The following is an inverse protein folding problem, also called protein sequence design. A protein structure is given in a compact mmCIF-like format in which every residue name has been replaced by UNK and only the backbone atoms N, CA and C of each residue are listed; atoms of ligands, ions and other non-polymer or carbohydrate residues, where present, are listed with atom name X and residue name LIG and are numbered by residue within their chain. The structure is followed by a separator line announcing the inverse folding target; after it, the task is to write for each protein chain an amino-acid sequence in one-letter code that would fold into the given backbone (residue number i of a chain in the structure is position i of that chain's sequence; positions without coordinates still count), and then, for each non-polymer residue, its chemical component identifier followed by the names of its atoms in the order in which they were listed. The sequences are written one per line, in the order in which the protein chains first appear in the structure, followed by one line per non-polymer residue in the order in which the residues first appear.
data_IF_165766434275
#
_entry.id   IF_165766434275
#
_cell.length_a   1.000
_cell.length_b   1.000
_cell.length_c   1.000
_cell.angle_alpha   90.00
_cell.angle_beta   90.00
_cell.angle_gamma   90.00
#
_symmetry.space_group_name_H-M   'P 1'
#
loop_
_entity.id
_entity.type
_entity.pdbx_description
1 polymer ?
#
# COMPACT_ATOMS: atom_id res chain seq x y z
N UNK A 1 -1.74 -0.48 -30.28
CA UNK A 1 -1.62 -0.78 -29.30
C UNK A 1 -2.03 1.10 -28.13
N UNK A 2 -2.64 1.44 -27.62
CA UNK A 2 -2.93 2.70 -26.59
C UNK A 2 -1.71 3.07 -26.18
N UNK A 3 -0.35 2.53 -26.42
CA UNK A 3 0.61 3.36 -25.83
C UNK A 3 0.61 3.45 -24.19
N UNK A 4 -0.56 3.25 -23.58
CA UNK A 4 -0.85 3.54 -22.04
C UNK A 4 -0.24 2.01 -21.77
N UNK A 5 0.69 2.15 -20.36
CA UNK A 5 0.84 1.13 -19.59
C UNK A 5 -0.93 0.47 -19.21
N UNK A 6 -0.68 -0.47 -18.37
CA UNK A 6 -1.89 -1.06 -17.83
C UNK A 6 -1.66 -1.04 -16.44
N UNK A 7 -2.31 -1.85 -15.80
CA UNK A 7 -2.72 -1.93 -13.93
C UNK A 7 -1.98 -3.22 -13.80
N UNK A 8 -1.00 -3.06 -12.79
CA UNK A 8 -0.31 -4.48 -12.56
C UNK A 8 -1.04 -5.56 -12.48
N UNK A 9 -2.20 -5.40 -12.35
CA UNK A 9 -3.28 -6.64 -11.81
C UNK A 9 -3.42 -7.08 -13.32
N UNK A 10 -3.18 -6.79 -14.40
CA UNK A 10 -3.66 -7.44 -15.56
C UNK A 10 -1.88 -7.78 -16.05
N UNK A 11 -0.93 -7.49 -15.79
CA UNK A 11 0.46 -8.41 -15.63
C UNK A 11 0.40 -9.89 -14.99
N UNK A 12 -0.41 -9.45 -13.65
CA UNK A 12 -0.35 -10.73 -12.50
C UNK A 12 -1.30 -11.65 -13.04
N UNK A 13 -1.20 -11.71 -13.93
CA UNK A 13 -2.30 -12.98 -14.83
C UNK A 13 -1.65 -13.93 -15.85
N UNK A 14 -0.24 -13.14 -16.06
CA UNK A 14 0.90 -13.74 -16.74
C UNK A 14 1.66 -14.90 -16.00
N UNK A 15 2.09 -14.50 -14.14
CA UNK A 15 2.74 -14.99 -13.10
C UNK A 15 1.69 -15.99 -13.30
N UNK A 16 2.98 -17.25 -13.07
CA UNK A 16 2.74 -18.53 -12.65
C UNK A 16 2.01 -19.24 -13.49
N UNK A 17 1.43 -19.10 -14.78
CA UNK A 17 0.30 -19.53 -15.86
C UNK A 17 1.45 -21.03 -16.32
N UNK A 18 0.36 -21.66 -16.40
CA UNK A 18 1.40 -23.18 -17.12
C UNK A 18 0.41 -23.36 -18.65
N UNK A 19 -0.70 -23.15 -19.08
CA UNK A 19 -1.27 -23.33 -20.38
C UNK A 19 -1.73 -21.59 -21.05
N UNK A 20 -2.26 -21.32 -22.38
CA UNK A 20 -2.55 -20.29 -22.58
C UNK A 20 -1.68 -19.29 -23.34
N UNK A 21 -0.21 -19.74 -22.62
CA UNK A 21 1.17 -18.38 -22.72
C UNK A 21 1.47 -17.34 -23.63
N UNK A 22 0.85 -17.92 -25.09
CA UNK A 22 1.63 -17.42 -26.16
C UNK A 22 0.41 -16.28 -26.67
N UNK A 23 -1.01 -16.62 -25.95
CA UNK A 23 -2.05 -15.79 -26.47
C UNK A 23 -2.45 -14.81 -25.79
N UNK A 24 -2.33 -14.82 -24.23
CA UNK A 24 -2.14 -14.00 -23.56
C UNK A 24 -1.09 -13.06 -23.50
N UNK A 25 0.58 -13.35 -23.92
CA UNK A 25 0.99 -12.53 -24.30
C UNK A 25 1.39 -11.29 -25.43
N UNK A 26 0.44 -11.98 -26.84
CA UNK A 26 0.19 -11.52 -27.85
C UNK A 26 -0.96 -10.58 -26.93
N UNK A 27 -2.08 -10.79 -25.84
CA UNK A 27 -3.19 -9.54 -25.23
C UNK A 27 -2.80 -8.70 -24.44
N UNK A 28 -1.69 -9.32 -23.67
CA UNK A 28 -0.83 -8.49 -22.51
C UNK A 28 0.58 -8.26 -22.91
N UNK A 29 0.88 -7.80 -23.76
CA UNK A 29 2.39 -7.69 -23.76
C UNK A 29 3.08 -6.40 -22.82
N UNK A 30 4.25 -6.97 -23.10
CA UNK A 30 5.32 -6.41 -21.36
C UNK A 30 6.24 -5.37 -21.81
N UNK A 31 6.58 -4.48 -21.61
CA UNK A 31 7.55 -4.01 -21.19
C UNK A 31 8.82 -3.83 -20.40
N UNK A 32 9.97 -4.17 -20.43
CA UNK A 32 10.95 -4.31 -19.02
C UNK A 32 11.51 -2.69 -19.16
N UNK A 33 11.32 -2.28 -17.81
CA UNK A 33 11.68 -1.20 -17.31
C UNK A 33 13.19 -0.91 -15.94
N UNK A 34 14.19 -1.84 -16.83
CA UNK A 34 15.49 -1.91 -15.84
C UNK A 34 15.65 -0.67 -15.28
N UNK A 35 15.83 -0.95 -13.83
CA UNK A 35 16.54 0.14 -13.10
C UNK A 35 17.79 -0.23 -12.21
N UNK A 36 18.36 -1.31 -12.26
CA UNK A 36 19.84 -1.81 -12.02
C UNK A 36 20.50 -2.93 -12.50
N UNK A 37 21.78 -3.09 -11.86
CA UNK A 37 22.98 -4.18 -12.25
C UNK A 37 23.59 -4.67 -11.15
N UNK A 38 23.46 -5.56 -10.90
CA UNK A 38 23.84 -6.25 -9.65
C UNK A 38 25.40 -7.25 -9.96
N UNK A 39 25.24 -7.87 -10.79
CA UNK A 39 26.09 -8.33 -11.05
C UNK A 39 26.54 -8.66 -13.07
N UNK A 40 27.84 -8.14 -13.35
CA UNK A 40 28.20 -8.25 -14.92
C UNK A 40 29.37 -8.94 -15.32
N UNK A 41 29.39 -9.64 -15.79
CA UNK A 41 30.42 -10.38 -16.79
C UNK A 41 31.72 -11.24 -15.36
N UNK A 42 30.72 -11.89 -14.44
CA UNK A 42 31.68 -12.23 -13.37
C UNK A 42 31.68 -11.67 -12.65
N UNK A 43 31.90 -9.81 -12.57
CA UNK A 43 31.45 -9.30 -11.36
C UNK A 43 30.43 -8.76 -10.55
N UNK A 44 30.63 -9.26 -9.22
CA UNK A 44 29.81 -8.99 -8.09
C UNK A 44 29.54 -7.18 -8.01
N UNK A 45 28.16 -6.47 -7.90
CA UNK A 45 27.81 -5.30 -8.12
C UNK A 45 27.60 -4.64 -6.63
N UNK A 46 27.13 -5.50 -5.89
CA UNK A 46 26.45 -5.36 -4.86
C UNK A 46 26.87 -4.04 -4.06
N UNK A 47 28.01 -3.84 -3.72
CA UNK A 47 28.91 -3.09 -3.04
C UNK A 47 29.11 -1.89 -3.66
N UNK A 48 29.33 -1.86 -5.09
CA UNK A 48 29.39 -1.10 -6.30
C UNK A 48 28.34 0.24 -5.86
N UNK A 49 28.63 1.17 -5.93
CA UNK A 49 28.03 2.48 -5.78
C UNK A 49 26.67 2.42 -6.71
N UNK A 50 25.91 2.99 -6.59
CA UNK A 50 24.14 3.32 -7.33
C UNK A 50 24.78 4.32 -8.91
N UNK A 51 25.09 5.46 -8.41
CA UNK A 51 25.74 6.07 -9.85
C UNK A 51 26.37 5.29 -10.71
N UNK A 52 27.20 3.91 -9.93
CA UNK A 52 28.20 3.74 -11.31
C UNK A 52 27.25 2.49 -11.79
N UNK A 53 26.80 1.50 -10.85
CA UNK A 53 25.86 0.70 -11.56
C UNK A 53 25.10 1.51 -12.45
N UNK A 54 24.57 2.12 -12.31
CA UNK A 54 23.39 2.97 -13.44
C UNK A 54 23.89 3.10 -14.32
N UNK A 55 25.75 3.96 -14.58
CA UNK A 55 26.11 4.17 -15.48
C UNK A 55 26.58 2.82 -16.29
N UNK A 56 26.87 1.93 -15.46
CA UNK A 56 27.12 0.56 -16.31
C UNK A 56 25.70 -0.08 -16.89
N UNK A 57 24.25 -0.05 -16.41
CA UNK A 57 23.23 -0.36 -17.18
C UNK A 57 22.85 0.23 -18.30
N UNK A 58 23.02 1.71 -18.17
CA UNK A 58 22.82 2.47 -19.53
C UNK A 58 23.60 1.96 -20.52
N UNK A 59 25.06 1.52 -20.54
CA UNK A 59 25.93 0.96 -21.57
C UNK A 59 25.51 -0.49 -21.61
N UNK A 60 24.88 -1.31 -21.15
CA UNK A 60 25.18 -2.89 -21.49
C UNK A 60 23.47 -2.79 -22.17
N UNK A 61 22.58 -1.86 -21.77
CA UNK A 61 20.95 -2.06 -21.92
C UNK A 61 20.92 -1.26 -23.87
N UNK A 62 20.30 -2.45 -24.58
CA UNK A 62 20.42 -2.10 -25.95
C UNK A 62 18.56 -1.78 -25.89
N UNK A 63 18.07 -0.28 -25.73
CA UNK A 63 17.02 0.24 -25.91
C UNK A 63 15.73 -0.22 -26.49
N UNK A 64 15.28 -0.68 -26.57
CA UNK A 64 13.60 -1.31 -27.73
C UNK A 64 12.40 -0.89 -27.09
N UNK A 65 11.69 -0.02 -27.82
CA UNK A 65 10.44 0.39 -27.05
C UNK A 65 9.75 -0.46 -27.27
N UNK A 66 8.61 -0.57 -26.15
CA UNK A 66 7.95 -1.52 -25.98
C UNK A 66 8.16 -2.85 -25.62
N UNK A 67 9.46 -3.23 -25.40
CA UNK A 67 10.03 -4.16 -25.04
C UNK A 67 11.19 -4.15 -23.59
N UNK A 68 12.20 -3.30 -23.78
CA UNK A 68 13.07 -3.20 -22.85
C UNK A 68 13.34 -2.04 -23.06
N UNK A 69 13.76 -0.98 -21.97
CA UNK A 69 14.34 -0.14 -21.70
C UNK A 69 14.74 0.36 -20.09
N UNK A 70 15.52 1.66 -20.13
CA UNK A 70 16.12 1.72 -18.51
C UNK A 70 15.02 2.76 -18.25
N UNK A 71 15.07 2.57 -17.06
CA UNK A 71 14.16 3.64 -16.20
C UNK A 71 14.66 4.86 -16.31
N UNK A 72 13.60 5.69 -16.20
CA UNK A 72 13.51 7.23 -16.46
C UNK A 72 14.45 7.37 -15.17
N UNK A 73 15.58 8.54 -15.08
CA UNK A 73 16.54 9.12 -13.91
C UNK A 73 16.33 10.69 -14.10
N UNK A 74 15.66 11.53 -13.30
CA UNK A 74 17.09 12.81 -12.99
C UNK A 74 17.96 12.66 -11.98
N UNK A 75 18.87 13.38 -11.81
CA UNK A 75 19.96 13.85 -10.46
C UNK A 75 19.64 15.24 -10.03
N UNK A 76 19.20 15.12 -9.07
CA UNK A 76 19.44 16.68 -8.82
C UNK A 76 19.51 16.96 -7.13
N UNK A 77 19.55 18.01 -6.57
CA UNK A 77 19.42 18.80 -5.43
C UNK A 77 18.41 19.40 -5.26
N UNK A 78 17.87 19.61 -6.35
CA UNK A 78 16.99 20.46 -5.75
C UNK A 78 15.37 20.04 -6.14
N UNK A 79 14.52 20.97 -4.75
CA UNK A 79 13.21 19.76 -4.59
C UNK A 79 11.99 20.20 -5.21
N UNK A 80 12.16 21.09 -5.66
CA UNK A 80 11.29 22.03 -7.28
C UNK A 80 10.87 20.57 -8.72
N UNK A 81 12.99 20.34 -8.84
CA UNK A 81 13.05 19.47 -10.11
C UNK A 81 12.70 18.32 -9.48
N UNK A 82 12.68 17.37 -8.34
CA UNK A 82 11.99 16.01 -7.68
C UNK A 82 10.77 15.90 -7.92
N UNK A 83 10.08 17.14 -7.80
CA UNK A 83 8.55 17.48 -7.09
C UNK A 83 7.95 17.36 -9.17
N UNK A 84 8.54 18.52 -9.96
CA UNK A 84 7.86 17.83 -11.62
C UNK A 84 8.23 16.69 -11.89
N UNK A 85 9.59 16.21 -11.68
CA UNK A 85 9.89 14.44 -12.11
C UNK A 85 8.16 13.84 -11.43
N UNK A 86 8.33 13.94 -9.85
CA UNK A 86 6.92 13.46 -9.69
C UNK A 86 5.86 13.30 -10.51
N UNK A 87 5.22 14.45 -10.39
CA UNK A 87 4.21 15.21 -10.91
C UNK A 87 4.35 14.52 -12.90
N UNK A 88 5.44 14.49 -13.28
CA UNK A 88 5.09 13.89 -14.10
C UNK A 88 5.25 12.51 -14.37
N UNK A 89 5.49 11.99 -13.45
CA UNK A 89 5.54 10.19 -13.34
C UNK A 89 3.81 9.73 -12.95
N UNK A 90 3.29 10.50 -11.89
CA UNK A 90 1.98 10.47 -11.93
C UNK A 90 1.12 10.51 -12.91
N UNK A 91 1.52 11.86 -13.65
CA UNK A 91 0.36 12.15 -15.36
C UNK A 91 0.35 10.79 -15.68
N UNK A 92 1.62 10.49 -15.95
CA UNK A 92 1.50 8.92 -16.78
C UNK A 92 1.22 7.83 -16.55
N UNK A 93 0.79 7.74 -15.17
CA UNK A 93 -0.14 6.92 -14.92
C UNK A 93 1.02 5.61 -14.02
N UNK A 94 1.85 6.26 -13.28
CA UNK A 94 2.91 5.14 -12.21
C UNK A 94 2.26 5.73 -10.78
N UNK A 95 2.81 4.90 -10.57
CA UNK A 95 2.63 4.46 -8.98
C UNK A 95 3.15 6.16 -8.19
N UNK A 96 4.20 6.77 -8.87
CA UNK A 96 4.85 7.86 -8.35
C UNK A 96 6.50 7.81 -8.60
N UNK A 97 7.52 8.06 -7.16
CA UNK A 97 9.18 7.94 -7.80
C UNK A 97 9.40 7.28 -6.62
N UNK A 98 11.29 6.56 -7.12
CA UNK A 98 12.27 5.75 -6.16
C UNK A 98 13.39 7.22 -6.02
N UNK A 99 13.02 7.61 -4.58
CA UNK A 99 14.36 8.61 -4.64
C UNK A 99 15.42 7.61 -3.89
N UNK A 100 16.46 7.47 -4.45
CA UNK A 100 17.79 7.20 -4.45
C UNK A 100 18.87 7.52 -4.08
N UNK A 101 19.49 7.12 -2.72
CA UNK A 101 21.31 7.60 -2.90
C UNK A 101 21.93 6.97 -3.65
N UNK A 102 22.57 8.23 -4.40
CA UNK A 102 24.00 7.85 -4.96
C UNK A 102 25.21 7.19 -5.12
N UNK A 103 25.24 7.12 -3.48
CA UNK A 103 26.49 6.39 -2.91
C UNK A 103 26.19 5.33 -2.18
N UNK A 104 24.85 4.74 -2.52
CA UNK A 104 24.40 3.58 -1.55
C UNK A 104 24.73 2.45 -2.46
N UNK A 105 25.43 1.28 -1.81
CA UNK A 105 25.43 0.12 -2.44
C UNK A 105 24.09 -0.48 -2.77
N UNK A 106 23.83 -1.97 -3.46
CA UNK A 106 22.93 -2.46 -3.22
C UNK A 106 23.16 -3.46 -1.85
N UNK A 107 21.74 -3.85 -0.74
CA UNK A 107 21.63 -4.44 0.32
C UNK A 107 20.37 -5.43 -0.15
N UNK A 108 20.56 -6.42 -0.49
CA UNK A 108 19.39 -7.44 -0.35
C UNK A 108 18.75 -7.67 1.02
N UNK A 109 17.28 -7.40 0.93
CA UNK A 109 16.41 -7.54 2.15
C UNK A 109 16.49 -6.69 3.01
N UNK A 110 17.86 -5.68 2.97
CA UNK A 110 17.44 -4.42 3.78
C UNK A 110 16.88 -2.88 2.87
N UNK A 111 15.58 -2.15 2.88
CA UNK A 111 15.25 -1.48 2.71
C UNK A 111 15.17 -0.03 3.16
N UNK A 112 16.50 0.01 4.66
CA UNK A 112 16.76 0.67 5.43
C UNK A 112 17.55 1.79 4.65
N UNK A 113 16.93 3.49 4.99
CA UNK A 113 18.21 4.39 4.51
C UNK A 113 18.79 4.62 3.49
N UNK A 114 18.95 3.45 1.91
CA UNK A 114 19.04 3.84 0.92
C UNK A 114 18.38 4.13 -0.16
N UNK A 115 17.02 4.21 0.18
CA UNK A 115 16.03 4.26 -1.05
C UNK A 115 14.76 4.73 -0.69
N UNK A 116 14.31 5.13 -0.55
CA UNK A 116 12.46 5.88 -0.67
C UNK A 116 12.06 6.11 -1.77
N UNK A 117 10.08 5.41 -1.74
CA UNK A 117 9.11 5.64 -2.02
C UNK A 117 8.76 6.88 -2.35
N UNK A 118 8.20 7.96 -3.21
CA UNK A 118 7.11 9.07 -3.24
C UNK A 118 5.83 8.42 -4.00
N UNK A 119 4.26 7.81 -3.09
CA UNK A 119 4.04 7.92 -4.19
C UNK A 119 2.39 9.06 -4.15
N UNK A 120 1.29 8.94 -4.88
CA UNK A 120 0.55 9.60 -5.07
C UNK A 120 -1.13 9.11 -3.80
N UNK A 121 -0.81 7.63 -3.89
CA UNK A 121 -1.41 6.90 -3.26
C UNK A 121 -1.48 7.56 -1.87
N UNK A 122 -2.78 7.39 -0.54
CA UNK A 122 -2.49 7.19 0.44
C UNK A 122 -1.91 6.04 1.09
N UNK A 123 -1.00 5.93 1.52
CA UNK A 123 -0.16 4.74 2.16
C UNK A 123 -1.08 4.33 3.23
N UNK A 124 -1.78 5.14 4.24
CA UNK A 124 -2.70 4.94 4.60
C UNK A 124 -4.02 5.68 4.82
N UNK A 125 -5.48 5.01 5.53
CA UNK A 125 -6.64 5.54 5.81
C UNK A 125 -6.37 5.57 7.26
N UNK A 126 -6.97 6.83 8.21
CA UNK A 126 -7.71 6.74 9.54
C UNK A 126 -9.18 6.37 9.35
N UNK A 127 -9.31 5.37 10.15
CA UNK A 127 -11.03 5.00 9.87
C UNK A 127 -11.86 4.58 11.55
N UNK A 128 -12.39 4.67 11.62
CA UNK A 128 -13.03 4.67 12.49
C UNK A 128 -13.60 3.27 13.22
N UNK A 129 -13.37 2.64 14.33
CA UNK A 129 -14.24 1.42 14.77
C UNK A 129 -15.51 1.50 14.97
N UNK A 130 -16.11 0.63 14.67
CA UNK A 130 -18.07 0.84 14.84
C UNK A 130 -18.58 -0.86 15.13
N UNK A 131 -17.34 -1.54 15.08
CA UNK A 131 -17.57 -3.03 15.55
C UNK A 131 -16.16 -3.64 15.98
N UNK A 132 -16.63 -5.30 16.93
CA UNK A 132 -15.30 -5.71 17.12
C UNK A 132 -16.35 -6.96 17.20
N UNK A 133 -14.75 -7.97 17.54
CA UNK A 133 -15.24 -9.22 17.99
C UNK A 133 -14.10 -10.23 19.26
N UNK A 134 -14.89 -10.09 20.35
CA UNK A 134 -13.71 -11.23 21.03
C UNK A 134 -12.91 -12.27 20.48
N UNK A 135 -11.83 -12.16 21.32
CA UNK A 135 -10.92 -13.18 20.81
C UNK A 135 -11.27 -14.76 21.21
N UNK A 136 -10.29 -15.65 20.97
CA UNK A 136 -10.86 -16.87 21.37
C UNK A 136 -9.76 -17.57 22.36
N UNK A 137 -9.71 -18.77 22.78
CA UNK A 137 -8.19 -19.45 23.47
C UNK A 137 -7.60 -18.54 24.49
N UNK A 138 -6.59 -18.84 23.90
CA UNK A 138 -5.67 -17.36 24.50
C UNK A 138 -6.06 -16.02 24.62
N UNK A 139 -7.09 -15.54 24.09
CA UNK A 139 -7.30 -14.26 23.60
C UNK A 139 -8.85 -14.12 23.91
N UNK A 140 -9.48 -14.68 24.77
CA UNK A 140 -10.80 -14.80 24.53
C UNK A 140 -11.09 -13.51 25.56
N UNK A 141 -9.82 -12.98 26.50
CA UNK A 141 -10.42 -11.62 27.21
C UNK A 141 -10.26 -10.63 25.94
N UNK A 142 -9.84 -10.41 25.07
CA UNK A 142 -9.66 -9.45 23.88
C UNK A 142 -10.77 -9.45 23.11
N UNK A 143 -10.87 -7.97 22.95
CA UNK A 143 -11.42 -7.69 21.41
C UNK A 143 -9.84 -7.89 20.44
N UNK A 144 -9.68 -9.10 19.57
CA UNK A 144 -9.20 -9.18 18.19
C UNK A 144 -9.38 -9.19 17.09
N UNK A 145 -10.49 -8.40 16.56
CA UNK A 145 -11.01 -8.38 15.07
C UNK A 145 -12.12 -7.20 15.57
N UNK A 146 -11.66 -5.89 14.67
CA UNK A 146 -11.98 -4.57 14.76
C UNK A 146 -12.57 -4.08 12.94
N UNK A 147 -14.83 -4.17 13.03
CA UNK A 147 -14.53 -3.12 12.24
C UNK A 147 -14.58 -2.11 11.76
N UNK A 148 -14.09 -1.87 10.59
CA UNK A 148 -13.12 -0.40 10.58
C UNK A 148 -14.37 0.10 9.59
N UNK A 149 -14.58 1.57 9.60
CA UNK A 149 -15.77 2.50 8.82
C UNK A 149 -15.06 3.61 8.28
N UNK A 150 -15.42 3.88 6.83
CA UNK A 150 -15.19 5.42 7.04
C UNK A 150 -16.49 6.14 6.72
N UNK A 151 -16.28 7.69 6.48
CA UNK A 151 -17.43 7.79 6.68
C UNK A 151 -18.02 9.44 5.24
N UNK A 152 -19.49 8.80 5.55
CA UNK A 152 -20.43 9.66 3.95
C UNK A 152 -20.28 10.94 4.49
N UNK A 153 -20.78 11.83 3.20
CA UNK A 153 -20.97 13.32 3.21
C UNK A 153 -22.08 13.33 3.88
N UNK A 154 -23.35 12.48 4.10
CA UNK A 154 -24.14 12.66 5.38
C UNK A 154 -23.87 12.33 6.74
N UNK A 155 -22.40 12.22 6.99
CA UNK A 155 -22.09 12.04 8.45
C UNK A 155 -22.38 10.48 8.92
N UNK A 156 -22.85 9.17 7.75
CA UNK A 156 -22.81 7.73 8.36
C UNK A 156 -21.46 7.24 8.15
N UNK A 157 -21.27 6.81 9.35
CA UNK A 157 -20.26 5.43 9.00
C UNK A 157 -20.38 4.29 8.27
N UNK A 158 -19.77 4.22 7.03
CA UNK A 158 -19.79 2.58 6.09
C UNK A 158 -18.48 1.88 6.65
N UNK A 159 -19.02 0.67 6.54
CA UNK A 159 -17.88 -0.44 7.09
C UNK A 159 -16.99 -0.47 5.58
N UNK A 160 -15.87 -0.93 5.83
CA UNK A 160 -15.07 -0.92 4.76
C UNK A 160 -13.70 -2.38 4.76
N UNK A 161 -14.19 -3.03 6.16
CA UNK A 161 -12.85 -3.77 6.50
C UNK A 161 -13.37 -4.57 8.11
N UNK A 162 -12.84 -5.51 8.17
CA UNK A 162 -12.15 -5.91 9.49
C UNK A 162 -10.56 -6.45 9.69
N UNK A 163 -10.01 -5.88 11.04
CA UNK A 163 -8.81 -5.66 11.12
C UNK A 163 -8.50 -6.55 12.17
N UNK A 164 -7.48 -7.60 12.31
CA UNK A 164 -6.85 -8.15 13.64
C UNK A 164 -5.43 -7.75 13.43
N UNK A 165 -5.02 -7.60 12.30
CA UNK A 165 -3.49 -7.73 12.34
C UNK A 165 -2.79 -6.22 12.74
N UNK A 166 -1.41 -5.85 12.91
CA UNK A 166 -0.69 -4.76 13.10
C UNK A 166 -0.93 -4.34 15.26
N UNK A 167 -1.85 -5.18 15.82
CA UNK A 167 -1.72 -4.54 16.84
C UNK A 167 -1.46 -5.70 17.76
N UNK A 168 -0.65 -5.44 18.91
CA UNK A 168 -0.02 -6.50 19.98
C UNK A 168 -0.50 -7.45 20.96
N UNK A 169 0.44 -8.71 21.35
CA UNK A 169 -0.11 -9.17 22.70
C UNK A 169 0.25 -8.33 23.54
N UNK A 170 1.50 -7.87 23.17
CA UNK A 170 2.19 -6.93 25.17
C UNK A 170 2.21 -5.28 24.59
N UNK A 171 1.34 -4.25 25.47
CA UNK A 171 1.30 -2.95 25.65
C UNK A 171 3.41 -2.34 25.12
N UNK A 172 3.98 -3.12 25.68
CA UNK A 172 5.71 -2.66 25.10
C UNK A 172 5.86 -2.87 24.34
N UNK A 173 5.34 -3.49 23.31
CA UNK A 173 5.69 -4.15 22.26
C UNK A 173 5.15 -2.26 20.92
N UNK A 174 3.86 -1.96 21.52
CA UNK A 174 2.92 -1.34 20.37
C UNK A 174 1.64 -1.16 21.04
N UNK A 175 0.71 -0.14 20.16
CA UNK A 175 -0.55 -0.80 20.51
C UNK A 175 -1.21 -1.70 20.89
N UNK A 176 -1.66 -2.47 21.85
CA UNK A 176 -1.99 -4.10 22.07
C UNK A 176 -3.54 -4.16 22.25
N UNK A 177 -4.11 -5.57 21.81
CA UNK A 177 -5.10 -5.80 21.87
C UNK A 177 -5.59 -5.24 23.75
N UNK A 178 -5.16 -5.37 24.79
CA UNK A 178 -5.74 -5.15 26.02
C UNK A 178 -5.98 -4.11 26.15
N UNK A 179 -4.90 -2.85 25.27
CA UNK A 179 -5.00 -1.09 25.23
C UNK A 179 -6.36 -1.07 24.46
N UNK A 180 -6.38 -1.59 23.41
CA UNK A 180 -7.96 -1.39 22.61
C UNK A 180 -8.79 -1.52 23.20
N UNK A 181 -9.17 -3.09 23.65
CA UNK A 181 -9.94 -3.56 24.76
C UNK A 181 -10.60 -2.52 25.71
N UNK A 182 -9.73 -2.20 26.63
CA UNK A 182 -10.07 -0.88 27.32
C UNK A 182 -10.57 0.11 27.09
N UNK A 183 -10.08 0.74 25.64
CA UNK A 183 -10.16 1.85 25.18
C UNK A 183 -11.83 1.66 24.87
N UNK A 184 -12.14 0.48 23.97
CA UNK A 184 -13.57 0.28 23.57
C UNK A 184 -14.46 -0.05 24.48
N UNK A 185 -14.40 -0.83 25.90
CA UNK A 185 -15.45 -1.11 26.87
C UNK A 185 -16.42 -0.43 26.92
N UNK A 186 -16.18 1.07 27.32
CA UNK A 186 -16.56 1.96 27.74
C UNK A 186 -17.91 2.27 26.27
N UNK A 187 -17.40 2.12 24.94
CA UNK A 187 -18.27 2.42 24.10
C UNK A 187 -19.26 1.57 23.72
N UNK A 188 -18.85 0.18 23.81
CA UNK A 188 -20.01 -1.36 23.75
C UNK A 188 -21.38 -0.70 23.65
N UNK A 189 -22.23 -0.62 22.25
CA UNK A 189 -23.50 -0.63 22.52
C UNK A 189 -24.52 -2.02 22.87
N UNK A 190 -23.94 -2.79 21.76
CA UNK A 190 -24.46 -3.94 21.84
C UNK A 190 -23.47 -5.46 21.91
N UNK A 191 -23.98 -6.59 22.70
CA UNK A 191 -23.09 -7.51 22.53
C UNK A 191 -23.70 -8.75 22.36
N UNK A 192 -23.25 -9.24 21.15
CA UNK A 192 -24.18 -11.20 20.77
C UNK A 192 -22.89 -11.79 20.63
N UNK A 193 -23.01 -12.91 21.80
CA UNK A 193 -21.69 -13.96 20.97
C UNK A 193 -20.83 -13.04 21.13
N UNK A 194 -20.15 -13.51 19.93
CA UNK A 194 -18.76 -12.82 20.30
C UNK A 194 -18.55 -11.62 19.71
N UNK A 195 -19.49 -10.72 18.78
CA UNK A 195 -19.50 -9.77 18.34
C UNK A 195 -20.07 -8.59 18.81
N UNK A 196 -19.10 -7.72 19.07
CA UNK A 196 -19.54 -6.58 19.72
C UNK A 196 -19.96 -4.92 18.73
N UNK A 197 -21.01 -4.44 18.93
CA UNK A 197 -21.11 -3.14 18.05
C UNK A 197 -20.80 -1.76 18.76
N UNK A 198 -20.07 -0.98 18.23
CA UNK A 198 -18.94 0.11 19.23
C UNK A 198 -19.87 1.49 19.06
N UNK A 199 -19.80 2.47 19.50
CA UNK A 199 -20.01 3.46 19.17
C UNK A 199 -18.79 4.10 18.93
N UNK A 200 -19.11 5.24 17.33
CA UNK A 200 -17.81 5.15 16.80
C UNK A 200 -16.92 6.37 17.34
N UNK A 201 -15.73 6.01 17.95
CA UNK A 201 -15.27 7.36 19.09
C UNK A 201 -13.86 7.14 18.85
N UNK A 202 -13.67 5.64 18.55
CA UNK A 202 -12.20 5.38 18.66
C UNK A 202 -11.42 5.59 17.07
N UNK A 203 -10.43 5.93 16.04
CA UNK A 203 -9.76 6.14 15.07
C UNK A 203 -8.68 5.57 14.92
N UNK A 204 -8.26 4.99 14.20
CA UNK A 204 -6.96 3.55 13.75
C UNK A 204 -6.24 4.29 12.55
N UNK A 205 -5.20 4.35 12.72
CA UNK A 205 -4.30 4.27 11.23
C UNK A 205 -4.07 3.20 10.23
N UNK A 206 -4.62 2.73 9.52
CA UNK A 206 -4.67 2.04 9.01
C UNK A 206 -3.85 1.43 7.68
N UNK A 207 -3.17 1.00 7.67
CA UNK A 207 -2.10 0.28 6.73
C UNK A 207 -3.39 -0.58 5.85
N UNK A 208 -2.88 -0.64 4.11
CA UNK A 208 -3.62 -1.49 3.74
C UNK A 208 -2.90 -1.66 2.50
N UNK A 209 -3.05 -2.90 1.66
CA UNK A 209 -1.83 -2.65 0.30
C UNK A 209 -2.85 -2.63 -0.86
N UNK A 210 -4.06 -2.61 -1.05
CA UNK A 210 -5.11 -2.57 -2.38
C UNK A 210 -6.61 -2.03 -1.75
N UNK A 211 -7.56 -1.55 -2.13
CA UNK A 211 -8.83 -1.57 -2.05
C UNK A 211 -9.26 -2.08 -3.36
N UNK A 212 -10.70 -2.68 -2.91
CA UNK A 212 -11.35 -3.39 -4.03
C UNK A 212 -12.53 -3.58 -3.64
N UNK A 213 -13.49 -3.39 -4.58
CA UNK A 213 -15.17 -3.35 -5.05
C UNK A 213 -15.37 -4.53 -4.05
N UNK A 214 -16.55 -4.03 -3.09
CA UNK A 214 -17.02 -5.24 -2.46
C UNK A 214 -18.62 -5.36 -2.20
N UNK A 215 -19.91 -6.17 -2.23
CA UNK A 215 -20.94 -5.99 -1.79
C UNK A 215 -21.01 -6.43 -0.29
N UNK A 216 -19.92 -7.05 0.29
CA UNK A 216 -20.23 -7.30 1.59
C UNK A 216 -20.36 -5.90 2.87
N UNK A 217 -19.88 -4.99 2.18
CA UNK A 217 -19.54 -4.08 3.56
C UNK A 217 -20.14 -3.03 2.77
N UNK A 218 -21.01 -1.94 3.83
CA UNK A 218 -21.87 -0.93 3.17
C UNK A 218 -21.55 -0.17 2.70
N UNK A 219 -19.61 0.11 2.90
CA UNK A 219 -19.21 1.53 1.52
C UNK A 219 -19.32 1.06 -0.21
N UNK A 220 -19.31 -0.52 0.00
CA UNK A 220 -19.21 -1.03 -1.31
C UNK A 220 -17.65 -1.09 -1.82
N UNK A 221 -17.08 -0.93 -0.72
CA UNK A 221 -15.63 -1.41 -0.55
C UNK A 221 -14.70 -1.95 0.50
N UNK A 222 -13.92 -2.87 0.69
CA UNK A 222 -13.17 -3.71 1.36
C UNK A 222 -11.53 -3.46 0.77
N UNK A 223 -11.08 -2.90 2.31
CA UNK A 223 -9.49 -2.99 2.28
C UNK A 223 -8.97 -4.24 2.02
N UNK A 224 -7.77 -4.62 1.56
CA UNK A 224 -7.05 -5.91 1.43
C UNK A 224 -5.67 -5.66 2.04
N UNK A 225 -5.89 -6.56 2.85
CA UNK A 225 -4.10 -7.15 3.77
C UNK A 225 -4.53 -5.81 4.59
N UNK A 226 -5.44 -5.21 5.76
CA UNK A 226 -5.10 -4.35 6.03
C UNK A 226 -4.34 -4.42 7.77
N UNK A 227 -4.18 -3.65 8.38
CA UNK A 227 -3.32 -3.62 8.99
C UNK A 227 -3.05 -2.44 10.36
N UNK A 228 -3.26 -2.96 11.34
CA UNK A 228 -2.75 -1.41 12.31
C UNK A 228 -1.75 -0.90 12.72
N UNK A 229 -1.56 0.56 12.61
CA UNK A 229 -0.32 1.14 12.19
C UNK A 229 -0.59 1.93 13.79
N UNK A 230 -1.49 2.40 14.17
CA UNK A 230 -1.69 3.46 15.59
C UNK A 230 -3.26 3.26 16.14
N UNK A 231 -3.19 3.94 17.18
CA UNK A 231 -4.69 5.20 17.33
C UNK A 231 -4.63 6.30 17.34
N UNK A 232 -5.66 7.26 16.72
CA UNK A 232 -4.82 8.24 15.86
C UNK A 232 -6.12 9.00 17.48
N UNK A 233 -5.35 9.56 18.62
CA UNK A 233 -6.09 9.75 19.77
C UNK A 233 -6.06 12.05 19.22
N UNK A 234 -5.49 11.94 18.43
CA UNK A 234 -5.75 13.29 17.76
C UNK A 234 -6.68 13.58 16.54
N UNK A 235 -7.05 12.38 16.44
CA UNK A 235 -8.55 12.62 15.59
C UNK A 235 -9.86 12.32 16.19
N UNK A 236 -10.77 13.35 15.89
CA UNK A 236 -12.80 12.76 16.13
C UNK A 236 -13.04 11.92 15.49
N UNK A 237 -14.09 11.22 15.05
CA UNK A 237 -14.47 10.30 14.57
C UNK A 237 -14.90 10.96 12.96
N UNK A 238 -15.59 12.36 13.52
CA UNK A 238 -15.97 12.48 12.22
C UNK A 238 -14.56 13.35 10.92
N UNK A 239 -13.67 13.35 11.68
CA UNK A 239 -12.66 13.62 10.57
C UNK A 239 -11.58 12.44 10.28
N UNK A 240 -12.31 11.24 10.30
CA UNK A 240 -11.88 10.11 9.76
C UNK A 240 -11.87 10.21 8.49
N UNK A 241 -11.58 9.28 7.71
CA UNK A 241 -11.44 9.63 5.92
C UNK A 241 -12.50 9.37 5.00
N UNK A 242 -12.54 9.60 4.25
CA UNK A 242 -14.34 9.95 4.03
C UNK A 242 -14.36 9.13 2.63
N UNK A 243 -15.40 8.68 2.52
CA UNK A 243 -15.95 7.65 1.05
C UNK A 243 -14.90 8.34 -0.24
N UNK A 244 -15.35 9.47 -0.54
CA UNK A 244 -14.57 9.77 -1.52
C UNK A 244 -13.21 9.61 -1.35
N UNK A 245 -12.80 10.09 -0.35
CA UNK A 245 -11.00 9.32 -0.26
C UNK A 245 -10.70 7.93 -0.86
N UNK A 246 -11.87 6.99 0.03
CA UNK A 246 -11.59 5.80 -0.52
C UNK A 246 -11.97 5.68 -2.05
N UNK A 247 -13.05 6.28 -2.33
CA UNK A 247 -13.44 5.90 -3.94
C UNK A 247 -11.88 6.43 -4.63
N UNK A 248 -11.66 7.31 -4.87
CA UNK A 248 -10.59 8.43 -5.20
C UNK A 248 -9.23 7.33 -5.39
N UNK A 249 -8.81 6.56 -4.07
CA UNK A 249 -7.57 6.17 -4.13
C UNK A 249 -7.80 4.69 -5.03
N UNK A 250 -9.55 4.26 -4.51
CA UNK A 250 -9.59 2.99 -5.77
C UNK A 250 -9.88 3.42 -7.36
N UNK A 251 -9.98 4.39 -7.29
CA UNK A 251 -9.71 5.02 -8.94
C UNK A 251 -8.44 4.66 -9.35
N UNK A 252 -7.25 5.37 -8.44
CA UNK A 252 -6.21 6.28 -8.64
C UNK A 252 -5.61 4.60 -8.79
N UNK A 253 -6.17 3.41 -7.75
CA UNK A 253 -5.20 1.99 -8.42
C UNK A 253 -5.99 1.42 -9.38
N UNK A 254 -6.85 1.55 -10.16
CA UNK A 254 -7.60 1.31 -11.66
C UNK A 254 -7.15 2.42 -12.53
N UNK A 255 -6.37 3.30 -12.07
CA UNK A 255 -5.23 3.59 -13.17
C UNK A 255 -4.26 3.71 -13.11
N UNK A 256 -3.19 2.64 -11.91
CA UNK A 256 -2.06 2.59 -12.01
C UNK A 256 -1.87 1.28 -12.40
#
# INVERSE_FOLDING_TARGET
KTEKYLVFQHISQRIRRKYDIENLAKKLPVELNVFDVLFYNGENLLDTPLVKRRALLEKIVREEKFKIIVSKKIVTSNKSDALKFYEDSVSKGNEGVMLKSLNSPYKPGSRVGFMVKLKSSMDTLDLVIVGAEWGEGKRSGWLTSFTLACIDDNGNFLEIGKVGTGVKEKAEEGLSFGELTEMLKPHIKQEKGREVVIKPEIVLEIKFEEIQASPTYSSGYALRFPRVIQARDDRMPEECSTLEMVQKEFEGQKKQ
#
